data_IF_958524743819
#
_entry.id   IF_958524743819
#
_cell.length_a   1.000
_cell.length_b   1.000
_cell.length_c   1.000
_cell.angle_alpha   90.00
_cell.angle_beta   90.00
_cell.angle_gamma   90.00
#
_symmetry.space_group_name_H-M   'P 1'
#
loop_
_entity.id
_entity.type
_entity.pdbx_description
1 polymer ?
#
# COMPACT_ATOMS: atom_id res chain seq x y z
N UNK A 1 31.97 -35.84 19.53
CA UNK A 1 32.14 -35.28 18.40
C UNK A 1 31.29 -35.19 17.45
N UNK A 2 30.39 -34.62 17.79
CA UNK A 2 29.30 -34.60 16.49
C UNK A 2 29.55 -34.16 15.37
N UNK A 3 29.58 -35.18 14.26
CA UNK A 3 29.55 -34.75 12.84
C UNK A 3 27.84 -33.29 12.26
N UNK A 4 28.35 -32.01 12.36
CA UNK A 4 27.11 -31.42 11.75
C UNK A 4 27.49 -31.75 10.34
N UNK A 5 26.27 -32.57 9.97
CA UNK A 5 26.31 -33.07 8.73
C UNK A 5 25.74 -31.61 7.86
N UNK A 6 26.50 -31.53 6.52
CA UNK A 6 26.01 -30.14 5.53
C UNK A 6 25.16 -30.37 4.98
N UNK A 7 23.99 -31.79 4.87
CA UNK A 7 22.86 -31.56 3.93
C UNK A 7 21.57 -30.52 4.70
N UNK A 8 21.35 -30.36 6.21
CA UNK A 8 20.41 -29.47 6.68
C UNK A 8 20.27 -28.02 6.59
N UNK A 9 21.64 -27.25 6.02
CA UNK A 9 21.60 -26.18 5.80
C UNK A 9 20.87 -25.91 4.29
N UNK A 10 21.08 -26.79 3.23
CA UNK A 10 21.24 -26.77 1.86
C UNK A 10 19.15 -26.56 1.83
N UNK A 11 18.26 -27.19 3.12
CA UNK A 11 17.24 -27.16 2.79
C UNK A 11 16.20 -26.17 3.38
N UNK A 12 16.97 -25.70 4.10
CA UNK A 12 16.64 -24.33 5.11
C UNK A 12 16.49 -23.16 3.92
N UNK A 13 16.90 -23.32 3.36
CA UNK A 13 17.66 -21.56 2.27
C UNK A 13 17.49 -22.00 1.11
N UNK A 14 16.96 -23.40 0.91
CA UNK A 14 15.71 -23.34 -0.50
C UNK A 14 14.23 -23.17 -0.44
N UNK A 15 13.87 -23.24 1.00
CA UNK A 15 12.93 -22.79 1.39
C UNK A 15 12.14 -21.33 1.59
N UNK A 16 13.15 -20.56 2.20
CA UNK A 16 12.61 -19.21 2.33
C UNK A 16 12.87 -18.38 0.98
N UNK A 17 13.67 -19.12 -0.33
CA UNK A 17 14.27 -18.45 -1.37
C UNK A 17 12.90 -18.54 -2.15
N UNK A 18 12.16 -20.11 -1.92
CA UNK A 18 11.30 -20.01 -3.12
C UNK A 18 9.73 -19.40 -2.09
N UNK A 19 9.59 -19.22 -0.67
CA UNK A 19 8.48 -18.38 -0.35
C UNK A 19 8.89 -17.04 -1.11
N UNK A 20 10.19 -16.38 -0.99
CA UNK A 20 9.95 -15.15 -1.59
C UNK A 20 10.02 -14.89 -2.79
N UNK A 21 10.19 -16.04 -4.09
CA UNK A 21 9.98 -15.97 -5.47
C UNK A 21 8.35 -16.11 -5.66
N UNK A 22 7.91 -16.84 -4.64
CA UNK A 22 6.17 -17.13 -4.49
C UNK A 22 5.41 -16.04 -4.53
N UNK A 23 6.27 -15.11 -3.17
CA UNK A 23 5.79 -13.78 -3.01
C UNK A 23 5.74 -12.87 -4.06
N UNK A 24 7.22 -12.74 -4.75
CA UNK A 24 7.34 -11.93 -5.81
C UNK A 24 6.19 -11.96 -7.20
N UNK A 25 6.01 -13.63 -7.45
CA UNK A 25 4.75 -14.50 -8.37
C UNK A 25 3.82 -13.60 -8.12
N UNK A 26 2.80 -13.83 -6.77
CA UNK A 26 1.79 -13.28 -6.29
C UNK A 26 1.74 -11.93 -6.70
N UNK A 27 2.24 -10.87 -5.98
CA UNK A 27 3.01 -9.50 -6.63
C UNK A 27 2.70 -9.11 -7.99
N UNK A 28 3.35 -10.12 -9.03
CA UNK A 28 3.52 -9.72 -10.28
C UNK A 28 1.97 -10.21 -11.05
N UNK A 29 1.48 -11.03 -10.29
CA UNK A 29 0.19 -10.99 -10.78
C UNK A 29 -0.78 -9.76 -11.15
N UNK A 30 -1.30 -9.91 -12.27
CA UNK A 30 -2.28 -8.55 -12.74
C UNK A 30 -3.21 -8.30 -11.26
N UNK A 31 -3.05 -6.98 -10.90
CA UNK A 31 -4.04 -6.82 -10.18
C UNK A 31 -3.19 -6.78 -8.22
N UNK A 32 -2.56 -7.66 -8.34
CA UNK A 32 -1.75 -7.41 -6.95
C UNK A 32 -1.50 -6.40 -6.10
N UNK A 33 -1.18 -5.24 -6.96
CA UNK A 33 -0.78 -3.66 -6.31
C UNK A 33 -1.88 -3.20 -5.64
N UNK A 34 -3.62 -3.47 -5.32
CA UNK A 34 -4.32 -3.44 -5.05
C UNK A 34 -4.86 -3.97 -3.84
N UNK A 35 -3.54 -4.62 -2.99
CA UNK A 35 -3.63 -5.48 -2.11
C UNK A 35 -3.36 -4.14 -0.89
N UNK A 36 -3.92 -4.29 0.03
CA UNK A 36 -3.63 -3.47 1.43
C UNK A 36 -1.92 -3.45 1.94
N UNK A 37 -1.73 -4.77 2.12
CA UNK A 37 -0.51 -4.81 2.34
C UNK A 37 0.80 -4.63 1.80
N UNK A 38 0.55 -3.91 0.29
CA UNK A 38 1.25 -3.90 -0.41
C UNK A 38 1.68 -2.06 -0.27
N UNK A 39 0.79 -1.20 0.18
CA UNK A 39 0.34 0.02 0.38
C UNK A 39 1.19 0.26 1.78
N UNK A 40 0.82 -0.58 3.19
CA UNK A 40 1.48 -0.47 4.51
C UNK A 40 2.92 -0.79 3.98
N UNK A 41 3.28 -1.67 3.24
CA UNK A 41 4.70 -1.86 3.16
C UNK A 41 5.34 -0.03 2.59
N UNK A 42 4.51 0.52 1.97
CA UNK A 42 4.78 1.67 0.99
C UNK A 42 5.25 2.80 1.81
N UNK A 43 4.15 2.68 2.46
CA UNK A 43 3.57 3.65 3.62
C UNK A 43 5.41 3.76 5.00
N UNK A 44 5.45 2.52 5.09
CA UNK A 44 6.76 2.06 5.82
C UNK A 44 7.91 2.80 5.30
N UNK A 45 8.18 2.09 4.34
CA UNK A 45 9.41 2.68 3.39
C UNK A 45 9.43 4.29 2.82
N UNK A 46 8.44 4.88 2.58
CA UNK A 46 8.51 6.52 2.69
C UNK A 46 8.60 7.07 4.34
N UNK A 47 8.10 6.30 5.26
CA UNK A 47 7.98 7.08 6.48
C UNK A 47 9.56 6.87 6.63
N UNK A 48 10.19 5.39 6.72
CA UNK A 48 11.53 5.39 7.29
C UNK A 48 12.38 6.63 6.35
N UNK A 49 12.44 6.57 4.95
CA UNK A 49 13.23 7.63 4.22
C UNK A 49 12.69 8.70 4.47
N UNK A 50 11.57 9.52 4.82
CA UNK A 50 11.24 10.62 5.61
C UNK A 50 11.72 11.31 6.37
N UNK A 51 12.03 10.19 7.74
CA UNK A 51 13.43 9.83 8.69
C UNK A 51 14.58 9.85 8.90
N UNK A 52 14.89 9.55 7.64
CA UNK A 52 16.42 9.13 7.08
C UNK A 52 16.61 10.63 6.52
N UNK A 53 15.99 11.64 6.02
CA UNK A 53 15.76 12.60 5.27
C UNK A 53 15.98 13.95 6.22
N UNK A 54 14.92 13.46 7.69
CA UNK A 54 15.01 14.20 8.75
C UNK A 54 16.58 14.23 9.77
N UNK A 55 16.91 13.33 9.87
CA UNK A 55 18.16 13.12 10.55
C UNK A 55 19.32 14.20 9.78
N UNK A 56 19.25 13.60 8.66
CA UNK A 56 19.77 14.34 7.42
C UNK A 56 20.09 16.19 7.54
N UNK A 57 18.78 16.39 7.71
CA UNK A 57 18.63 18.03 7.72
C UNK A 57 19.29 18.35 9.16
N UNK A 58 18.87 17.53 10.36
CA UNK A 58 19.46 18.05 11.50
C UNK A 58 21.14 18.11 11.11
N UNK A 59 21.84 17.05 10.68
CA UNK A 59 23.27 17.30 10.21
C UNK A 59 23.63 18.12 9.75
N UNK A 60 23.02 18.34 8.49
CA UNK A 60 23.75 19.31 7.27
C UNK A 60 22.67 20.45 7.39
N UNK A 61 21.60 20.90 7.80
CA UNK A 61 20.82 22.19 7.36
C UNK A 61 20.63 23.00 6.24
N UNK A 62 21.01 22.39 5.25
CA UNK A 62 21.05 22.56 3.75
C UNK A 62 19.16 22.36 3.50
N UNK A 63 19.15 23.36 2.70
CA UNK A 63 17.57 23.81 1.99
C UNK A 63 17.33 22.59 0.69
N UNK A 64 18.47 21.74 0.27
CA UNK A 64 18.66 20.78 -0.65
C UNK A 64 17.65 19.67 0.21
N UNK A 65 17.77 19.46 1.74
CA UNK A 65 17.07 18.22 2.38
C UNK A 65 15.29 18.50 2.43
N UNK A 66 15.21 19.91 2.54
CA UNK A 66 13.91 20.11 2.34
C UNK A 66 12.83 20.20 1.17
N UNK A 67 13.36 20.38 0.19
CA UNK A 67 13.45 19.41 -1.20
C UNK A 67 13.09 18.38 -1.42
N UNK A 68 13.90 17.27 -0.67
CA UNK A 68 13.62 16.28 -0.76
C UNK A 68 12.29 15.86 0.67
N UNK A 69 12.18 16.47 1.46
CA UNK A 69 11.68 16.51 2.59
C UNK A 69 9.84 16.36 1.93
N UNK A 70 9.82 17.36 1.07
CA UNK A 70 8.74 18.00 0.76
C UNK A 70 8.08 17.07 -0.14
N UNK A 71 8.87 16.52 -1.39
CA UNK A 71 8.45 15.22 -2.41
C UNK A 71 8.16 14.41 -1.78
N UNK A 72 8.85 13.87 -0.64
CA UNK A 72 8.49 12.48 -0.25
C UNK A 72 7.27 12.24 0.66
N UNK A 73 6.60 13.50 1.37
CA UNK A 73 5.30 14.05 1.45
C UNK A 73 4.27 13.69 0.64
N UNK A 74 4.82 14.67 -0.33
CA UNK A 74 3.90 15.01 -1.93
C UNK A 74 3.38 13.27 -2.48
N UNK A 75 4.40 12.49 -2.51
CA UNK A 75 4.35 11.33 -3.15
C UNK A 75 3.48 10.46 -1.91
N UNK A 76 3.55 10.69 -0.52
CA UNK A 76 2.86 9.92 0.74
C UNK A 76 1.13 10.02 0.14
N UNK A 77 1.35 11.67 -0.15
CA UNK A 77 -0.24 12.40 -0.13
C UNK A 77 -0.85 11.55 -2.08
N UNK A 78 -0.25 11.62 -3.00
CA UNK A 78 -0.12 11.19 -3.88
C UNK A 78 -0.67 9.42 -4.18
N UNK A 79 -0.17 8.70 -2.91
CA UNK A 79 -0.48 7.74 -2.66
C UNK A 79 -1.62 7.49 -2.51
N UNK A 80 -2.25 7.77 -0.75
CA UNK A 80 -3.13 7.84 -0.08
C UNK A 80 -4.57 8.44 -1.32
N UNK A 81 -4.12 8.94 -2.13
CA UNK A 81 -5.66 9.72 -3.09
C UNK A 81 -5.83 9.19 -4.15
N UNK A 82 -4.50 8.21 -4.36
CA UNK A 82 -4.35 7.05 -5.54
C UNK A 82 -5.85 5.86 -4.53
N UNK A 83 -5.18 5.66 -3.71
CA UNK A 83 -6.41 4.45 -3.04
C UNK A 83 -7.62 4.72 -2.84
N UNK A 84 -7.55 5.93 -1.90
CA UNK A 84 -9.17 6.22 -1.83
C UNK A 84 -9.69 6.61 -3.05
N UNK A 85 -9.38 6.87 -4.08
CA UNK A 85 -10.63 7.09 -5.06
C UNK A 85 -10.46 5.64 -6.20
N UNK A 86 -9.73 4.49 -5.87
CA UNK A 86 -9.82 3.41 -6.48
C UNK A 86 -10.68 2.35 -5.80
N UNK A 87 -10.18 2.62 -4.12
CA UNK A 87 -11.75 2.25 -3.05
C UNK A 87 -13.35 2.61 -3.54
N UNK A 88 -13.22 4.21 -4.38
CA UNK A 88 -14.43 4.51 -4.42
C UNK A 88 -14.64 3.95 -5.59
N UNK A 89 -14.00 3.78 -6.85
CA UNK A 89 -14.18 3.03 -7.85
C UNK A 89 -15.26 1.81 -7.58
N UNK A 90 -14.17 0.94 -6.72
CA UNK A 90 -14.45 -0.64 -6.25
C UNK A 90 -15.69 -0.44 -5.39
N UNK A 91 -16.20 0.62 -4.73
CA UNK A 91 -17.47 0.53 -3.87
C UNK A 91 -18.70 0.19 -4.91
N UNK A 92 -19.05 -1.59 -4.75
CA UNK A 92 -20.12 -1.67 -5.03
C UNK A 92 -21.08 -0.98 -5.33
N UNK A 93 -21.54 -0.38 -6.70
CA UNK A 93 -22.89 0.29 -6.84
C UNK A 93 -23.67 -0.09 -5.46
N UNK A 94 -24.22 0.75 -4.66
CA UNK A 94 -25.51 0.43 -4.13
C UNK A 94 -26.57 0.17 -5.52
N UNK A 95 -26.54 -1.21 -5.92
CA UNK A 95 -28.38 -1.05 -5.71
C UNK A 95 -29.03 -0.93 -5.21
N UNK A 96 -30.05 -0.13 -5.03
CA UNK A 96 -31.22 0.04 -4.75
C UNK A 96 -31.65 -0.65 -5.75
N UNK A 97 -31.49 -2.28 -5.72
CA UNK A 97 -33.46 -2.75 -5.94
C UNK A 97 -34.31 -1.84 -5.59
N UNK A 98 -35.60 -1.97 -6.65
CA UNK A 98 -37.01 -0.83 -6.45
C UNK A 98 -37.42 -0.67 -5.31
N UNK A 99 -36.69 0.24 -4.01
CA UNK A 99 -37.31 0.43 -3.17
C UNK A 99 -37.84 1.80 -3.27
N UNK A 100 -38.88 1.95 -3.86
CA UNK A 100 -40.17 2.69 -3.98
C UNK A 100 -39.96 3.48 -2.84
N UNK A 101 -39.06 4.78 -3.17
CA UNK A 101 -39.10 6.22 -2.67
C UNK A 101 -39.86 7.19 -3.57
N UNK A 102 -41.17 6.58 -3.47
CA UNK A 102 -41.95 7.65 -2.90
C UNK A 102 -42.57 8.90 -4.02
N UNK A 103 -43.08 8.18 -5.16
CA UNK A 103 -44.26 8.84 -6.00
C UNK A 103 -45.34 9.81 -4.88
N UNK A 104 -44.99 10.35 -3.32
CA UNK A 104 -45.70 11.01 -2.70
C UNK A 104 -45.37 12.48 -2.75
N UNK A 105 -44.59 13.18 -3.70
CA UNK A 105 -44.62 14.75 -3.75
C UNK A 105 -44.96 15.09 -5.13
N UNK A 106 -46.22 14.73 -5.73
CA UNK A 106 -46.74 15.26 -6.88
C UNK A 106 -47.94 15.11 -6.59
N UNK A 107 -48.98 15.38 -5.72
CA UNK A 107 -50.31 15.39 -5.88
C UNK A 107 -50.98 15.59 -4.28
N UNK A 108 -50.82 17.46 -3.88
CA UNK A 108 -51.68 17.08 -3.06
C UNK A 108 -51.97 19.18 -3.47
N UNK A 109 -52.40 19.11 -4.70
CA UNK A 109 -53.34 20.64 -5.09
C UNK A 109 -54.50 19.70 -4.90
N UNK A 110 -55.08 19.91 -3.41
CA UNK A 110 -56.46 20.05 -3.02
C UNK A 110 -56.53 21.08 -2.01
#
# INVERSE_FOLDING_TARGET
>A
MSTHTPETIANEVSDETNDMVSFVSDILTPGSSLRPQFLLVLDVVLGFLFFVFLSLLFLTWSLHFLALMLITVGLWGSVKFFVAELASTEAPVPHPGPSIKEAAESKKEQ
#
